data_IF_112788866522
#
_entry.id   IF_112788866522
#
_cell.length_a   1.000
_cell.length_b   1.000
_cell.length_c   1.000
_cell.angle_alpha   90.00
_cell.angle_beta   90.00
_cell.angle_gamma   90.00
#
_symmetry.space_group_name_H-M   'P 1'
#
loop_
_entity.id
_entity.type
_entity.pdbx_description
1 polymer ?
#
# COMPACT_ATOMS: atom_id res chain seq x y z
N UNK A 1 15.54 17.74 9.22
CA UNK A 1 14.18 17.35 8.81
C UNK A 1 13.58 18.40 7.86
N UNK A 2 13.13 19.48 8.43
CA UNK A 2 12.88 20.45 7.67
C UNK A 2 13.40 21.31 6.52
N UNK A 3 14.82 21.24 6.70
CA UNK A 3 15.58 21.53 5.07
C UNK A 3 15.61 20.74 4.59
N UNK A 4 15.41 19.19 4.25
CA UNK A 4 15.12 18.39 3.51
C UNK A 4 13.88 18.56 2.67
N UNK A 5 12.77 18.97 3.55
CA UNK A 5 11.29 18.89 2.99
C UNK A 5 11.20 19.87 1.94
N UNK A 6 12.31 21.29 2.10
CA UNK A 6 12.45 22.57 1.59
C UNK A 6 13.36 22.77 0.89
N UNK A 7 14.24 21.59 0.72
CA UNK A 7 15.72 21.71 -0.45
C UNK A 7 15.08 21.94 -1.72
N UNK A 8 15.33 22.58 -2.67
CA UNK A 8 14.86 22.95 -3.80
C UNK A 8 13.10 23.44 -3.64
N UNK A 9 12.48 23.35 -3.07
CA UNK A 9 11.29 24.00 -3.15
C UNK A 9 11.22 25.52 -3.62
N UNK A 10 10.13 25.79 -4.49
CA UNK A 10 9.88 26.65 -5.44
C UNK A 10 8.60 27.16 -4.91
N UNK A 11 8.14 28.42 -4.88
CA UNK A 11 6.71 28.61 -4.44
C UNK A 11 5.96 28.98 -5.81
N UNK A 12 4.59 28.36 -5.67
CA UNK A 12 4.06 28.04 -7.12
C UNK A 12 3.27 29.61 -6.97
N UNK A 13 2.95 30.02 -6.54
CA UNK A 13 2.31 31.53 -6.04
C UNK A 13 3.71 32.85 -6.62
N UNK A 14 3.31 32.88 -7.81
CA UNK A 14 4.36 34.22 -8.47
C UNK A 14 3.74 35.41 -8.11
N UNK A 15 2.96 35.69 -7.91
CA UNK A 15 2.37 36.95 -7.93
C UNK A 15 2.79 37.47 -6.01
N UNK A 16 3.44 38.27 -5.81
CA UNK A 16 4.05 38.65 -4.10
C UNK A 16 2.83 39.17 -3.63
N UNK A 17 1.73 40.05 -4.26
CA UNK A 17 0.99 40.68 -3.64
C UNK A 17 -0.38 39.54 -3.14
N UNK A 18 -0.44 38.32 -3.97
CA UNK A 18 -1.08 37.25 -3.62
C UNK A 18 -0.63 36.82 -2.51
N UNK A 19 0.77 36.18 -2.92
CA UNK A 19 1.50 35.24 -1.46
C UNK A 19 1.17 35.68 -0.28
N UNK A 20 1.74 37.16 -0.48
CA UNK A 20 1.49 38.29 1.05
C UNK A 20 0.37 38.38 1.42
N UNK A 21 -0.97 38.34 0.68
CA UNK A 21 -1.96 38.24 1.34
C UNK A 21 -2.59 36.95 1.84
N UNK A 22 -2.33 35.81 1.39
CA UNK A 22 -2.09 34.18 2.05
C UNK A 22 -1.43 34.20 3.30
N UNK A 23 -0.64 34.29 3.28
CA UNK A 23 0.67 34.45 4.42
C UNK A 23 -0.18 35.16 5.83
N UNK A 24 -0.45 36.64 5.52
CA UNK A 24 -0.49 38.17 6.67
C UNK A 24 -2.49 37.49 6.59
N UNK A 25 -3.57 37.55 5.80
CA UNK A 25 -4.43 38.00 6.04
C UNK A 25 -5.24 36.16 6.25
N UNK A 26 -4.74 34.95 5.97
CA UNK A 26 -5.30 33.93 6.10
C UNK A 26 -4.08 33.16 7.30
N UNK A 27 -3.14 32.89 6.67
CA UNK A 27 -2.38 32.19 7.85
C UNK A 27 -1.94 32.89 9.17
N UNK A 28 -1.00 33.67 9.56
CA UNK A 28 -1.19 34.51 10.32
C UNK A 28 -2.55 35.05 11.05
N UNK A 29 -3.48 35.19 10.55
CA UNK A 29 -4.75 35.45 11.67
C UNK A 29 -4.99 34.30 12.23
N UNK A 30 -4.08 32.98 12.01
CA UNK A 30 -5.28 32.00 13.10
C UNK A 30 -3.52 31.46 14.15
N UNK A 31 -3.65 31.54 15.01
CA UNK A 31 -2.84 30.86 16.18
C UNK A 31 -2.60 29.25 16.24
N UNK A 32 -1.34 29.13 15.11
CA UNK A 32 -0.84 27.72 15.07
C UNK A 32 -0.44 27.04 15.75
N UNK A 33 0.60 28.10 16.92
CA UNK A 33 0.95 27.33 18.12
C UNK A 33 0.48 27.15 19.17
N UNK A 34 -1.07 27.44 19.30
CA UNK A 34 -1.56 27.14 20.16
C UNK A 34 -2.80 25.40 20.03
N UNK A 35 -2.18 25.32 18.89
CA UNK A 35 -2.79 23.72 18.55
C UNK A 35 -1.88 23.18 18.87
N UNK A 36 -2.25 21.53 19.10
CA UNK A 36 -1.68 20.54 19.45
C UNK A 36 -0.89 19.96 18.06
N UNK A 37 0.04 18.76 18.37
CA UNK A 37 0.55 18.11 17.33
C UNK A 37 -0.45 17.74 16.25
N UNK A 38 -1.13 16.80 17.23
CA UNK A 38 -2.10 15.83 16.73
C UNK A 38 -3.20 16.49 16.24
N UNK A 39 -3.45 17.21 16.31
CA UNK A 39 -4.75 18.24 15.23
C UNK A 39 -3.92 19.03 14.11
N UNK A 40 -2.61 19.67 14.31
CA UNK A 40 -2.22 20.32 13.20
C UNK A 40 -1.78 18.52 12.16
N UNK A 41 -1.53 17.70 12.79
CA UNK A 41 -1.68 16.38 12.17
C UNK A 41 -2.64 16.24 11.16
N UNK A 42 -3.87 16.06 12.11
CA UNK A 42 -4.95 15.50 11.18
C UNK A 42 -5.65 16.54 10.21
N UNK A 43 -5.51 17.91 10.14
CA UNK A 43 -5.99 19.27 9.58
C UNK A 43 -4.79 18.83 8.57
N UNK A 44 -3.62 18.42 8.28
CA UNK A 44 -2.61 18.21 7.07
C UNK A 44 -3.49 17.17 6.43
N UNK A 45 -3.20 16.21 7.15
CA UNK A 45 -3.56 14.41 6.67
C UNK A 45 -5.08 14.84 5.36
N UNK A 46 -6.06 15.48 6.84
CA UNK A 46 -7.46 15.68 5.82
C UNK A 46 -7.25 16.60 4.52
N UNK A 47 -6.65 17.63 4.17
CA UNK A 47 -5.94 18.32 3.22
C UNK A 47 -5.05 17.17 2.13
N UNK A 48 -4.49 16.53 2.48
CA UNK A 48 -3.25 15.51 1.46
C UNK A 48 -5.40 14.54 0.87
N UNK A 49 -5.71 14.06 1.38
CA UNK A 49 -6.63 13.19 1.41
C UNK A 49 -7.44 14.16 -0.01
N UNK A 50 -7.93 15.04 0.52
CA UNK A 50 -8.52 16.45 -0.49
C UNK A 50 -8.14 15.85 -1.74
N UNK A 51 -6.81 16.35 -1.79
CA UNK A 51 -6.10 16.42 -2.63
C UNK A 51 -5.62 15.18 -3.59
N UNK A 52 -5.77 13.94 -3.01
CA UNK A 52 -5.46 12.70 -3.19
C UNK A 52 -6.57 12.44 -4.07
N UNK A 53 -8.31 13.29 -3.96
CA UNK A 53 -9.39 12.90 -4.52
C UNK A 53 -9.80 13.76 -5.78
N UNK A 54 -9.23 15.19 -5.53
CA UNK A 54 -8.99 15.62 -7.20
C UNK A 54 -8.18 15.70 -8.02
N UNK A 55 -7.19 14.93 -7.39
CA UNK A 55 -5.97 14.08 -8.32
C UNK A 55 -6.47 13.47 -9.44
N UNK A 56 -6.62 13.52 -10.44
CA UNK A 56 -7.42 12.21 -11.36
C UNK A 56 -6.13 11.95 -12.55
N UNK A 57 -5.16 12.48 -12.74
CA UNK A 57 -3.92 12.27 -13.13
C UNK A 57 -2.80 11.98 -12.25
N UNK A 58 -2.52 10.54 -12.13
CA UNK A 58 -1.50 10.01 -11.64
C UNK A 58 -1.81 7.89 -11.22
N UNK A 59 -1.46 7.51 -12.36
CA UNK A 59 -1.60 6.09 -12.35
C UNK A 59 -0.21 5.88 -11.42
N UNK A 60 -0.66 5.26 -10.30
CA UNK A 60 0.52 4.76 -9.13
C UNK A 60 0.30 5.06 -7.75
N UNK A 61 -0.17 6.79 -7.60
CA UNK A 61 -0.26 6.56 -6.14
C UNK A 61 -1.59 6.46 -5.75
N UNK A 62 -1.37 5.78 -5.00
CA UNK A 62 -3.34 4.80 -4.47
C UNK A 62 -2.57 5.50 -2.55
N UNK A 63 -3.48 5.95 -2.90
CA UNK A 63 -3.48 6.27 -1.38
C UNK A 63 -4.52 5.84 -0.65
N UNK A 64 -3.85 4.96 0.54
CA UNK A 64 -4.52 4.10 1.59
C UNK A 64 -5.71 4.10 2.49
N UNK A 65 -6.40 4.00 2.32
CA UNK A 65 -8.13 4.30 3.23
C UNK A 65 -7.29 4.18 4.28
N UNK A 66 -7.40 5.42 5.42
CA UNK A 66 -6.84 5.22 6.63
C UNK A 66 -7.76 4.56 7.85
N UNK A 67 -8.71 4.25 7.85
CA UNK A 67 -9.28 2.47 8.16
C UNK A 67 -8.77 1.67 8.14
N UNK A 68 -8.08 1.24 6.68
CA UNK A 68 -7.81 0.06 6.57
C UNK A 68 -5.84 0.30 6.92
N UNK A 69 -5.56 1.19 7.48
CA UNK A 69 -4.12 1.61 7.98
C UNK A 69 -4.26 1.30 9.36
N UNK A 70 -5.17 1.44 9.92
CA UNK A 70 -5.36 1.28 11.39
C UNK A 70 -5.68 -0.05 12.04
N UNK A 71 -6.44 -0.83 10.65
CA UNK A 71 -6.74 -2.14 11.30
C UNK A 71 -5.05 -2.93 10.96
N UNK A 72 -4.43 -2.67 10.22
CA UNK A 72 -3.54 -3.29 10.04
C UNK A 72 -2.29 -3.19 11.10
N UNK A 73 -1.94 -2.07 11.24
CA UNK A 73 -1.37 -1.69 12.91
C UNK A 73 -1.80 -1.97 13.59
N UNK A 74 -3.30 -2.17 13.90
CA UNK A 74 -4.08 -2.42 15.37
C UNK A 74 -3.48 -4.08 15.64
N UNK A 75 -3.67 -4.92 13.75
CA UNK A 75 -3.14 -6.51 14.10
C UNK A 75 -1.82 -6.53 13.91
N UNK A 76 -0.76 -5.86 13.82
CA UNK A 76 0.33 -5.79 13.60
C UNK A 76 1.32 -5.24 14.90
N UNK A 77 0.59 -4.49 15.85
CA UNK A 77 0.96 -4.30 17.21
C UNK A 77 2.19 -4.05 17.20
N UNK A 78 2.62 -2.89 16.65
CA UNK A 78 3.97 -2.19 16.86
C UNK A 78 4.84 -1.89 18.36
N UNK A 79 5.67 -2.32 19.35
CA UNK A 79 6.20 -2.03 19.99
C UNK A 79 7.04 -1.01 20.25
N UNK A 80 7.44 -0.66 21.08
CA UNK A 80 8.63 0.85 21.55
C UNK A 80 10.26 0.57 20.74
N UNK A 81 9.94 -0.57 20.77
CA UNK A 81 11.41 -1.28 20.23
C UNK A 81 11.67 -1.90 18.68
N UNK A 82 10.57 -1.65 18.48
CA UNK A 82 10.49 -1.60 16.73
C UNK A 82 11.34 -0.84 16.09
N UNK A 83 11.85 -1.07 14.50
CA UNK A 83 12.14 -0.46 13.32
C UNK A 83 10.76 -0.42 12.83
N UNK A 84 10.12 0.85 12.63
CA UNK A 84 9.21 0.41 10.86
C UNK A 84 9.30 0.79 9.97
N UNK A 85 9.48 -0.05 8.52
CA UNK A 85 9.96 0.58 7.46
C UNK A 85 8.64 0.28 6.72
N UNK A 86 8.60 1.51 5.56
CA UNK A 86 7.87 1.43 4.49
C UNK A 86 8.73 1.80 3.09
N UNK A 87 9.07 1.03 2.15
CA UNK A 87 9.46 0.94 0.87
C UNK A 87 8.87 2.13 -0.16
N UNK A 88 7.69 2.24 0.29
CA UNK A 88 6.41 3.02 -0.58
C UNK A 88 5.70 3.99 0.05
N UNK A 89 6.45 4.84 1.03
CA UNK A 89 6.01 5.21 2.01
C UNK A 89 4.82 6.10 1.89
N UNK A 90 4.79 6.99 0.67
CA UNK A 90 3.63 8.02 0.42
C UNK A 90 3.74 9.07 0.89
N UNK A 91 2.71 10.04 1.81
CA UNK A 91 2.59 10.75 2.53
C UNK A 91 2.77 10.15 3.91
N UNK A 92 3.38 8.63 4.43
CA UNK A 92 3.83 8.42 5.64
C UNK A 92 2.45 7.35 6.60
N UNK A 93 1.15 7.93 5.57
CA UNK A 93 0.17 6.80 6.26
C UNK A 93 0.25 5.25 7.71
N UNK A 94 1.28 4.34 7.30
CA UNK A 94 1.86 3.65 7.84
C UNK A 94 2.59 3.94 9.22
N UNK A 95 3.59 5.30 8.85
CA UNK A 95 4.66 5.51 9.64
C UNK A 95 4.04 6.00 10.98
N UNK A 96 3.30 7.13 10.41
CA UNK A 96 2.35 8.12 11.03
C UNK A 96 1.78 7.00 12.62
N UNK A 97 0.81 6.45 11.70
CA UNK A 97 -0.15 5.19 12.38
C UNK A 97 0.68 4.49 13.61
N UNK A 98 1.69 3.46 13.08
CA UNK A 98 2.60 3.21 14.17
C UNK A 98 2.81 4.27 15.22
N UNK A 99 3.45 4.93 14.67
CA UNK A 99 4.12 6.08 15.82
C UNK A 99 2.90 6.43 16.82
N UNK A 100 1.86 6.87 16.18
CA UNK A 100 0.67 7.04 17.34
C UNK A 100 -0.07 5.99 18.32
N UNK A 101 0.35 5.11 17.97
CA UNK A 101 -0.44 3.59 18.50
C UNK A 101 0.82 3.36 19.52
N UNK A 102 2.19 3.42 19.31
CA UNK A 102 3.26 3.18 19.94
C UNK A 102 3.01 4.42 21.46
N UNK A 103 3.16 5.57 20.53
CA UNK A 103 3.24 6.90 21.99
C UNK A 103 1.86 6.88 22.62
N UNK A 104 0.60 6.29 22.03
CA UNK A 104 -0.79 6.37 23.37
C UNK A 104 -0.86 5.27 24.17
N UNK A 105 -0.07 3.80 23.76
CA UNK A 105 -0.13 2.69 24.56
C UNK A 105 1.27 2.76 25.12
N UNK A 106 2.17 3.41 25.12
CA UNK A 106 3.28 3.55 26.01
C UNK A 106 3.63 4.54 26.33
N UNK A 107 3.37 5.62 25.64
CA UNK A 107 4.12 7.21 26.08
C UNK A 107 4.25 7.45 27.21
N UNK A 108 3.63 7.04 28.37
CA UNK A 108 3.46 7.22 29.78
C UNK A 108 5.14 6.51 30.34
N UNK A 109 4.94 5.29 29.73
CA UNK A 109 6.27 3.62 29.92
C UNK A 109 7.38 3.70 30.08
N UNK A 110 7.61 4.64 28.66
CA UNK A 110 8.53 4.76 27.34
C UNK A 110 9.99 4.96 28.71
N UNK A 111 10.90 4.41 28.60
CA UNK A 111 12.57 4.94 29.45
C UNK A 111 12.78 6.24 28.21
N UNK A 112 14.39 6.54 28.96
CA UNK A 112 14.50 7.77 27.97
C UNK A 112 15.17 7.86 26.31
N UNK A 113 16.09 5.87 26.84
CA UNK A 113 16.49 5.62 25.08
C UNK A 113 15.12 5.25 23.99
N UNK A 114 14.23 4.40 24.82
CA UNK A 114 12.38 4.58 24.00
C UNK A 114 12.12 5.47 23.36
N UNK A 115 11.91 6.86 24.50
CA UNK A 115 11.93 7.97 24.01
C UNK A 115 12.42 8.93 22.66
N UNK A 116 13.93 8.28 22.91
CA UNK A 116 15.12 8.67 22.27
C UNK A 116 14.74 8.04 20.54
N UNK A 117 14.56 6.36 20.44
CA UNK A 117 14.51 5.70 19.39
C UNK A 117 13.01 6.07 18.67
N UNK A 118 11.96 6.14 19.39
CA UNK A 118 10.68 6.74 19.06
C UNK A 118 11.06 7.66 17.83
N UNK A 119 11.45 8.61 18.41
CA UNK A 119 11.59 10.06 17.56
C UNK A 119 12.52 10.38 17.01
N UNK A 120 13.68 9.29 16.42
CA UNK A 120 14.89 9.45 15.47
C UNK A 120 14.99 7.97 14.44
N UNK A 121 14.78 6.69 15.05
CA UNK A 121 14.56 5.45 14.37
C UNK A 121 13.64 4.30 14.38
N UNK A 122 13.04 4.90 15.34
CA UNK A 122 11.20 3.87 15.27
C UNK A 122 10.80 3.69 13.81
N UNK A 123 10.59 4.72 13.29
CA UNK A 123 9.82 4.94 11.44
C UNK A 123 10.90 5.29 10.36
N UNK A 124 11.11 4.87 9.22
CA UNK A 124 11.67 4.84 8.15
C UNK A 124 10.88 4.08 6.95
N UNK A 125 11.14 5.68 5.91
CA UNK A 125 10.57 4.92 4.66
C UNK A 125 11.40 5.52 3.45
N UNK A 126 10.85 5.23 2.36
CA UNK A 126 11.21 5.41 0.87
C UNK A 126 10.16 5.95 0.37
N UNK A 127 10.68 6.93 -0.66
CA UNK A 127 9.54 6.94 -1.52
C UNK A 127 10.57 7.94 -2.99
N UNK A 128 9.59 7.66 -4.29
CA UNK A 128 10.46 7.72 -5.31
C UNK A 128 9.68 8.84 -5.66
N UNK A 129 8.70 9.79 -5.66
CA UNK A 129 8.55 10.74 -5.91
C UNK A 129 8.72 11.61 -5.05
N UNK A 130 9.57 12.78 -5.41
CA UNK A 130 10.06 13.67 -4.72
C UNK A 130 9.17 14.71 -3.73
N UNK A 131 8.13 15.24 -4.92
CA UNK A 131 7.19 15.90 -3.74
C UNK A 131 6.35 15.35 -3.15
N UNK A 132 5.88 13.95 -3.51
CA UNK A 132 5.24 12.90 -2.62
C UNK A 132 6.11 13.12 -1.23
N UNK A 133 7.31 12.43 -1.14
CA UNK A 133 8.18 12.01 0.03
C UNK A 133 8.06 13.59 0.75
N UNK A 134 8.03 14.84 0.17
CA UNK A 134 8.48 16.18 0.58
C UNK A 134 7.06 16.04 1.49
N UNK A 135 6.06 15.93 1.42
CA UNK A 135 4.47 16.07 1.84
C UNK A 135 4.44 14.96 2.98
N UNK A 136 5.19 13.57 2.86
CA UNK A 136 5.75 12.81 3.87
C UNK A 136 6.45 13.18 5.01
N UNK A 137 7.36 13.90 5.01
CA UNK A 137 8.16 14.38 5.49
C UNK A 137 7.54 15.30 6.39
N UNK A 138 6.99 16.14 5.79
CA UNK A 138 6.04 17.65 6.45
C UNK A 138 4.75 16.82 7.43
N UNK A 139 4.18 15.74 7.06
CA UNK A 139 3.44 14.53 7.57
C UNK A 139 3.77 14.77 8.80
N UNK A 140 4.75 13.80 8.70
CA UNK A 140 5.78 13.20 10.09
C UNK A 140 6.17 13.78 10.89
N UNK A 141 6.54 15.59 10.37
CA UNK A 141 7.05 16.77 11.48
C UNK A 141 5.84 17.11 12.12
N UNK A 142 4.61 17.27 11.63
CA UNK A 142 2.95 17.65 12.58
C UNK A 142 2.58 16.53 13.36
N UNK A 143 3.16 15.64 13.37
CA UNK A 143 2.61 14.50 14.08
C UNK A 143 4.29 14.52 15.40
N UNK A 144 4.99 15.35 15.19
CA UNK A 144 5.62 15.21 16.22
C UNK A 144 6.96 14.37 16.39
N UNK A 145 7.21 13.41 15.11
CA UNK A 145 8.29 12.73 14.55
C UNK A 145 9.26 13.46 14.18
N UNK A 146 10.06 14.11 14.36
CA UNK A 146 11.17 14.95 13.93
C UNK A 146 12.44 14.42 14.76
N UNK A 147 13.55 14.70 13.77
CA UNK A 147 15.44 14.11 14.47
C UNK A 147 15.53 16.07 14.45
N UNK A 148 16.04 15.56 15.78
CA UNK A 148 15.97 17.33 16.74
C UNK A 148 17.68 17.56 16.37
N UNK A 149 18.39 17.03 15.41
CA UNK A 149 19.88 17.03 15.30
C UNK A 149 19.65 16.74 13.51
N UNK A 150 20.28 17.96 13.16
CA UNK A 150 20.91 18.39 11.64
C UNK A 150 21.84 17.37 10.99
N UNK A 151 22.26 16.37 11.87
CA UNK A 151 23.36 15.58 11.66
C UNK A 151 22.28 14.03 11.11
N UNK A 152 20.93 14.12 11.82
CA UNK A 152 20.08 12.93 11.65
C UNK A 152 19.56 13.04 10.03
N UNK A 153 19.78 11.59 9.58
CA UNK A 153 19.60 11.56 8.35
C UNK A 153 17.42 11.49 8.71
N UNK A 154 17.26 11.88 7.57
CA UNK A 154 15.60 12.24 7.18
C UNK A 154 14.94 10.71 7.56
N UNK A 155 13.63 10.64 7.91
CA UNK A 155 13.08 9.56 8.00
C UNK A 155 12.33 8.94 7.26
N UNK A 156 12.47 10.08 5.63
CA UNK A 156 11.63 9.45 4.20
C UNK A 156 13.17 9.99 3.35
N UNK A 157 13.45 8.73 3.22
CA UNK A 157 14.34 9.25 1.43
C UNK A 157 13.56 9.52 0.65
N UNK A 158 13.38 10.72 0.16
CA UNK A 158 12.92 11.40 -0.79
C UNK A 158 13.66 11.37 -2.25
N UNK A 159 12.94 10.70 -2.79
CA UNK A 159 13.65 10.77 -4.81
C UNK A 159 13.92 9.48 -4.88
N UNK A 160 13.85 8.33 -3.71
CA UNK A 160 14.65 7.19 -3.62
C UNK A 160 13.97 6.09 -4.50
N UNK A 161 14.60 5.18 -5.15
CA UNK A 161 13.58 3.78 -5.70
C UNK A 161 14.34 2.91 -4.53
N UNK A 162 13.71 2.52 -4.26
CA UNK A 162 13.69 1.17 -3.07
C UNK A 162 13.80 0.23 -3.84
N UNK A 163 13.70 0.04 -4.90
CA UNK A 163 14.06 -1.06 -5.59
C UNK A 163 15.57 -1.45 -6.06
N UNK A 164 16.08 -0.24 -6.34
CA UNK A 164 17.53 -0.27 -7.23
C UNK A 164 18.12 -1.04 -6.16
N UNK A 165 18.62 -1.11 -5.11
CA UNK A 165 19.40 -1.90 -3.96
C UNK A 165 18.87 -2.18 -3.18
N UNK A 166 19.51 -2.91 -2.01
CA UNK A 166 19.41 -3.00 -0.92
C UNK A 166 19.97 -2.76 -0.20
N UNK A 167 19.21 -1.65 0.79
CA UNK A 167 19.29 -0.75 2.01
C UNK A 167 20.61 -0.88 2.72
N UNK A 168 20.86 -2.49 2.94
CA UNK A 168 21.89 -3.06 3.56
C UNK A 168 21.33 -2.63 5.54
N UNK A 169 20.05 -2.19 5.58
CA UNK A 169 19.44 -2.15 7.27
C UNK A 169 18.25 -3.08 6.99
N UNK A 170 18.27 -3.83 8.00
CA UNK A 170 16.90 -4.40 8.29
C UNK A 170 15.69 -4.07 9.53
N UNK A 171 14.45 -4.25 9.41
CA UNK A 171 13.86 -3.80 10.25
C UNK A 171 13.13 -4.84 10.75
N UNK A 172 12.59 -4.82 12.25
CA UNK A 172 11.40 -5.74 12.93
C UNK A 172 10.03 -5.65 12.15
N UNK A 173 9.62 -4.55 11.46
CA UNK A 173 8.40 -4.35 11.11
C UNK A 173 8.51 -3.74 9.73
N UNK A 174 7.28 -4.22 8.71
CA UNK A 174 7.43 -3.73 7.54
C UNK A 174 6.01 -3.61 7.07
N UNK A 175 5.31 -2.08 6.61
CA UNK A 175 4.13 -1.88 6.40
C UNK A 175 4.18 -1.23 5.13
N UNK A 176 3.53 -1.76 4.16
CA UNK A 176 3.30 -0.73 2.90
C UNK A 176 2.06 -1.09 2.07
N UNK A 177 2.21 -0.09 1.09
CA UNK A 177 0.93 -0.20 -0.19
C UNK A 177 1.60 -0.16 -1.13
N UNK A 178 2.67 -0.73 -1.73
CA UNK A 178 3.42 -0.62 -2.96
C UNK A 178 2.51 -0.12 -3.91
N UNK A 179 2.89 0.49 -5.34
CA UNK A 179 2.07 1.45 -6.56
C UNK A 179 1.80 -0.07 -7.51
N UNK A 180 0.25 0.36 -7.58
CA UNK A 180 -0.19 -0.49 -8.20
C UNK A 180 0.60 -0.72 -10.23
N UNK A 181 1.31 -1.19 -10.58
CA UNK A 181 1.69 -1.46 -11.71
C UNK A 181 2.16 -2.16 -12.02
N UNK A 182 2.27 -3.18 -13.48
CA UNK A 182 3.11 -4.17 -13.49
C UNK A 182 4.62 -4.48 -14.25
N UNK A 183 4.87 -3.19 -14.82
CA UNK A 183 6.17 -2.98 -15.18
C UNK A 183 7.05 -1.80 -14.54
N UNK A 184 8.30 -1.98 -14.43
CA UNK A 184 9.18 -1.04 -14.55
C UNK A 184 9.56 -0.47 -15.74
N UNK A 185 9.35 0.49 -15.94
CA UNK A 185 9.64 1.46 -17.17
C UNK A 185 10.12 2.73 -16.52
N UNK A 186 11.67 2.96 -17.66
CA UNK A 186 12.20 4.70 -17.53
C UNK A 186 12.27 4.90 -19.10
N UNK A 187 11.96 6.27 -19.28
CA UNK A 187 12.02 6.98 -20.75
C UNK A 187 13.92 6.73 -20.87
N UNK A 188 13.81 6.60 -22.11
CA UNK A 188 15.49 6.22 -22.92
C UNK A 188 15.11 7.82 -23.79
N UNK A 189 15.93 8.48 -24.12
CA UNK A 189 16.01 9.71 -25.35
C UNK A 189 16.88 8.67 -26.05
N UNK A 190 16.21 8.16 -27.38
CA UNK A 190 17.13 7.74 -28.09
C UNK A 190 18.23 8.11 -29.29
N UNK A 191 19.21 8.05 -30.01
CA UNK A 191 20.08 8.90 -30.28
C UNK A 191 19.23 9.73 -31.78
N UNK A 192 18.32 9.35 -31.80
CA UNK A 192 17.56 10.11 -33.10
C UNK A 192 16.96 11.09 -32.18
N UNK A 193 16.79 11.20 -30.62
CA UNK A 193 15.84 12.19 -29.88
C UNK A 193 14.39 11.33 -29.77
N UNK A 194 14.24 10.46 -30.00
CA UNK A 194 13.00 10.03 -29.65
C UNK A 194 13.05 9.94 -28.39
N UNK A 195 11.62 9.49 -27.50
CA UNK A 195 11.45 9.38 -25.91
C UNK A 195 10.70 7.73 -26.13
N UNK A 196 11.97 6.75 -26.19
CA UNK A 196 10.94 5.11 -25.24
C UNK A 196 11.07 5.05 -24.30
N UNK A 197 9.86 3.84 -23.55
CA UNK A 197 9.66 3.75 -22.82
C UNK A 197 10.55 1.90 -22.33
N UNK A 198 11.66 1.83 -22.09
CA UNK A 198 11.84 0.82 -21.93
C UNK A 198 11.39 -0.45 -20.93
N UNK A 199 10.94 -1.25 -20.66
CA UNK A 199 11.20 -2.05 -19.37
C UNK A 199 12.13 -2.35 -18.88
N UNK A 200 12.30 -2.54 -17.56
CA UNK A 200 12.95 -2.54 -16.63
C UNK A 200 12.59 -3.66 -15.54
N UNK A 201 14.26 -4.49 -15.77
CA UNK A 201 14.17 -5.90 -14.83
C UNK A 201 15.20 -5.41 -13.76
N UNK A 202 14.57 -5.72 -12.37
CA UNK A 202 15.88 -5.14 -11.29
C UNK A 202 16.65 -6.43 -11.09
N UNK A 203 18.06 -6.66 -11.20
CA UNK A 203 18.76 -7.60 -11.35
C UNK A 203 19.79 -7.58 -9.83
N UNK A 204 19.10 -8.31 -9.03
CA UNK A 204 19.76 -8.06 -7.50
C UNK A 204 19.79 -9.60 -7.16
N UNK A 205 20.84 -9.77 -6.46
CA UNK A 205 21.09 -10.85 -5.72
C UNK A 205 20.61 -11.37 -4.57
N UNK A 206 20.39 -10.30 -4.06
CA UNK A 206 19.39 -11.23 -2.67
C UNK A 206 17.50 -11.07 -3.33
N UNK A 207 17.48 -11.18 -4.38
CA UNK A 207 16.18 -11.32 -4.88
C UNK A 207 16.02 -12.68 -5.55
N UNK A 208 14.89 -13.54 -5.45
CA UNK A 208 15.13 -15.59 -5.68
C UNK A 208 14.75 -15.12 -6.90
N UNK A 209 14.03 -14.25 -7.92
CA UNK A 209 14.11 -14.13 -9.21
C UNK A 209 14.15 -13.25 -9.80
N UNK A 210 14.77 -12.52 -10.94
CA UNK A 210 14.90 -11.61 -11.97
C UNK A 210 13.12 -11.22 -12.33
N UNK A 211 12.72 -10.39 -12.25
CA UNK A 211 11.67 -10.27 -12.73
C UNK A 211 11.25 -8.17 -13.37
N UNK A 212 10.33 -8.10 -14.34
CA UNK A 212 9.68 -7.14 -14.53
C UNK A 212 8.77 -6.82 -13.87
N UNK A 213 7.49 -7.42 -13.16
CA UNK A 213 6.91 -7.09 -12.47
C UNK A 213 7.12 -6.34 -10.89
N UNK A 214 6.91 -5.24 -10.89
CA UNK A 214 7.20 -4.06 -9.59
C UNK A 214 6.60 -4.51 -8.66
N UNK A 215 5.58 -5.30 -8.81
CA UNK A 215 4.81 -5.79 -7.24
C UNK A 215 5.40 -6.93 -6.54
N UNK A 216 5.92 -8.16 -7.61
CA UNK A 216 6.59 -9.13 -7.59
C UNK A 216 8.07 -9.02 -6.45
N UNK A 217 8.61 -7.67 -7.01
CA UNK A 217 9.84 -6.90 -7.19
C UNK A 217 9.85 -6.60 -5.41
N UNK A 218 8.66 -5.82 -5.15
CA UNK A 218 8.44 -4.80 -3.76
C UNK A 218 8.30 -6.53 -2.88
N UNK A 219 7.84 -7.56 -2.49
CA UNK A 219 7.24 -8.82 -2.26
C UNK A 219 9.05 -8.78 -1.96
N UNK A 220 9.50 -9.30 -2.79
CA UNK A 220 11.17 -9.54 -3.07
C UNK A 220 12.02 -8.64 -1.88
N UNK A 221 11.86 -6.98 -2.32
CA UNK A 221 12.56 -6.08 -1.55
C UNK A 221 11.81 -6.27 0.20
N UNK A 222 10.55 -6.73 0.30
CA UNK A 222 10.06 -6.49 1.81
C UNK A 222 11.38 -8.00 2.69
N UNK A 223 10.78 -8.71 1.80
CA UNK A 223 11.99 -10.01 2.74
C UNK A 223 13.12 -9.91 2.54
N UNK A 224 13.75 -9.26 2.11
CA UNK A 224 15.26 -8.55 1.85
C UNK A 224 15.29 -7.83 3.13
N UNK A 225 14.55 -6.65 3.85
CA UNK A 225 14.52 -5.28 4.24
C UNK A 225 14.02 -6.00 5.99
N UNK A 226 13.36 -6.85 5.97
CA UNK A 226 12.79 -7.93 6.82
C UNK A 226 14.44 -8.10 7.84
N UNK A 227 14.28 -8.22 9.17
CA UNK A 227 15.07 -8.86 10.28
C UNK A 227 14.57 -10.08 10.53
N UNK A 228 15.47 -11.09 10.69
CA UNK A 228 15.11 -12.31 11.28
C UNK A 228 13.85 -12.08 12.48
N UNK A 229 12.98 -12.67 12.28
CA UNK A 229 11.78 -12.68 13.47
C UNK A 229 10.88 -11.75 12.79
N UNK A 230 11.71 -11.07 11.96
CA UNK A 230 10.49 -9.22 11.70
C UNK A 230 9.65 -9.87 11.09
N UNK A 231 8.02 -9.05 11.10
CA UNK A 231 6.72 -9.23 10.40
C UNK A 231 6.35 -8.13 9.40
N UNK A 232 5.87 -8.83 8.71
CA UNK A 232 5.18 -7.60 7.56
C UNK A 232 3.71 -7.60 7.30
N UNK A 233 3.19 -6.57 6.93
CA UNK A 233 2.02 -6.63 5.95
C UNK A 233 1.73 -5.41 4.77
N UNK A 234 1.84 -6.58 3.44
CA UNK A 234 2.28 -5.77 2.41
C UNK A 234 0.74 -5.69 1.69
N UNK A 235 0.06 -4.70 0.79
CA UNK A 235 -0.83 -4.36 0.03
C UNK A 235 -0.65 -5.08 -1.30
N UNK A 236 -0.85 -5.51 -1.87
CA UNK A 236 -0.82 -6.54 -2.99
C UNK A 236 -1.68 -6.31 -4.08
N UNK A 237 -2.17 -6.61 -5.23
CA UNK A 237 -3.04 -6.97 -6.59
C UNK A 237 -2.92 -8.80 -6.04
N UNK A 238 -4.34 -8.71 -6.83
CA UNK A 238 -4.71 -10.47 -6.93
C UNK A 238 -3.84 -10.88 -8.03
N UNK A 239 -3.14 -10.32 -8.90
CA UNK A 239 -2.00 -11.01 -9.72
C UNK A 239 -1.21 -11.34 -9.03
N UNK A 240 -0.59 -10.98 -7.87
CA UNK A 240 0.91 -11.39 -7.24
C UNK A 240 0.41 -13.07 -6.42
N UNK A 241 -0.97 -13.13 -6.51
CA UNK A 241 -1.72 -14.20 -5.89
C UNK A 241 -1.66 -15.38 -6.45
N UNK A 242 -1.95 -15.30 -7.93
CA UNK A 242 -1.95 -16.61 -8.86
C UNK A 242 -1.08 -16.32 -10.29
N UNK A 243 -0.20 -15.35 -10.37
CA UNK A 243 0.70 -14.91 -11.91
C UNK A 243 1.76 -16.34 -12.26
N UNK A 244 1.51 -16.56 -12.95
CA UNK A 244 2.71 -18.07 -12.80
C UNK A 244 4.20 -17.75 -13.23
N UNK A 245 4.84 -18.87 -13.47
CA UNK A 245 6.17 -18.24 -13.67
C UNK A 245 7.18 -17.69 -12.69
N UNK A 246 7.22 -16.30 -12.91
CA UNK A 246 8.20 -15.93 -11.75
C UNK A 246 7.64 -15.76 -10.43
N UNK A 247 5.91 -15.35 -10.53
CA UNK A 247 5.45 -15.14 -9.46
C UNK A 247 4.95 -16.50 -8.75
N UNK A 248 5.24 -17.40 -9.45
CA UNK A 248 4.85 -19.06 -8.37
C UNK A 248 5.92 -18.86 -7.92
N UNK A 249 7.45 -19.03 -9.00
CA UNK A 249 8.37 -18.89 -7.72
C UNK A 249 8.94 -18.09 -6.55
N UNK A 250 8.07 -16.89 -6.32
CA UNK A 250 8.25 -16.16 -5.24
C UNK A 250 7.40 -16.40 -4.47
N UNK A 251 6.10 -17.20 -4.48
CA UNK A 251 5.07 -17.59 -3.53
C UNK A 251 5.79 -18.96 -3.22
N UNK A 252 6.25 -19.75 -3.47
CA UNK A 252 6.82 -21.10 -3.22
C UNK A 252 8.32 -20.78 -2.47
N UNK A 253 9.00 -19.75 -2.62
CA UNK A 253 10.27 -19.09 -1.93
C UNK A 253 9.33 -18.77 -0.17
N UNK A 254 8.63 -17.77 -0.50
CA UNK A 254 8.02 -17.05 0.16
C UNK A 254 7.14 -18.29 1.51
N UNK A 255 6.10 -19.04 0.75
CA UNK A 255 5.86 -20.04 1.71
C UNK A 255 7.06 -21.12 2.05
N UNK A 256 7.73 -21.47 1.53
CA UNK A 256 9.13 -21.52 2.36
C UNK A 256 10.04 -21.10 3.38
N UNK A 257 10.28 -20.12 3.24
CA UNK A 257 10.91 -18.73 4.41
C UNK A 257 10.68 -18.57 4.93
N UNK A 258 9.47 -18.10 5.04
CA UNK A 258 8.40 -17.32 6.39
C UNK A 258 7.51 -18.14 5.74
N UNK A 259 6.44 -17.58 7.83
CA UNK A 259 5.64 -18.38 8.03
C UNK A 259 4.25 -17.20 7.62
N UNK A 260 3.98 -17.50 6.15
CA UNK A 260 2.74 -17.23 5.78
C UNK A 260 1.61 -17.23 5.89
N UNK A 261 1.44 -16.58 6.97
CA UNK A 261 0.27 -16.94 7.87
C UNK A 261 -1.07 -16.29 7.89
N UNK A 262 -1.68 -14.88 6.95
CA UNK A 262 -2.79 -14.34 7.34
C UNK A 262 -2.74 -13.69 5.57
N UNK A 263 -4.41 -13.75 5.08
CA UNK A 263 -4.42 -13.10 3.64
C UNK A 263 -5.37 -12.31 4.35
N UNK A 264 -5.78 -11.45 3.80
CA UNK A 264 -7.03 -10.24 4.22
C UNK A 264 -7.41 -9.58 2.56
N UNK A 265 -8.57 -10.34 1.79
CA UNK A 265 -9.06 -9.77 0.73
C UNK A 265 -9.95 -8.99 0.77
N UNK A 266 -9.49 -7.38 0.53
CA UNK A 266 -9.86 -6.44 0.35
C UNK A 266 -11.44 -6.51 -0.97
N UNK A 267 -12.17 -5.66 -0.16
CA UNK A 267 -12.81 -4.99 -1.65
C UNK A 267 -12.97 -4.32 -2.58
N UNK A 268 -13.78 -4.05 -3.53
CA UNK A 268 -13.11 -3.06 -4.66
C UNK A 268 -13.65 -1.88 -4.01
N UNK A 269 -13.61 -1.01 -4.61
CA UNK A 269 -13.98 0.87 -4.58
C UNK A 269 -13.41 1.03 -3.47
N UNK A 270 -12.33 1.05 -2.45
CA UNK A 270 -11.82 1.57 -1.48
C UNK A 270 -10.64 2.21 -1.51
N UNK A 271 -9.98 2.13 -3.38
CA UNK A 271 -8.71 2.78 -3.75
C UNK A 271 -9.43 3.79 -4.45
N UNK A 272 -8.42 5.19 -4.90
CA UNK A 272 -9.13 5.98 -5.82
C UNK A 272 -9.06 5.87 -7.39
N UNK A 273 -7.97 4.70 -7.53
CA UNK A 273 -8.50 3.95 -8.85
C UNK A 273 -9.35 2.73 -8.89
N UNK A 274 -10.12 3.31 -9.79
CA UNK A 274 -11.25 1.98 -9.98
C UNK A 274 -11.00 0.58 -10.58
N UNK A 275 -11.95 -0.21 -9.77
CA UNK A 275 -11.76 -1.68 -10.30
C UNK A 275 -10.34 -2.41 -9.92
N UNK A 276 -9.69 -1.61 -8.80
CA UNK A 276 -8.17 -2.06 -7.98
C UNK A 276 -9.35 -3.44 -7.31
N UNK A 277 -8.37 -4.61 -7.52
CA UNK A 277 -8.44 -5.63 -6.61
C UNK A 277 -7.23 -5.87 -5.76
N UNK A 278 -7.60 -5.83 -4.51
CA UNK A 278 -6.42 -5.72 -3.68
C UNK A 278 -6.22 -6.78 -2.60
N UNK A 279 -5.06 -7.34 -1.96
CA UNK A 279 -5.27 -8.21 -0.37
C UNK A 279 -4.44 -7.38 0.15
N UNK A 280 -4.33 -7.67 1.46
CA UNK A 280 -3.43 -7.30 2.35
C UNK A 280 -2.33 -8.93 2.74
N UNK A 281 -0.90 -9.25 2.75
CA UNK A 281 -0.99 -10.59 3.02
C UNK A 281 -0.05 -10.22 4.32
N UNK A 282 0.08 -11.29 5.18
CA UNK A 282 0.74 -11.25 6.31
C UNK A 282 1.66 -12.68 5.92
N UNK A 283 2.89 -12.19 7.13
CA UNK A 283 3.85 -13.25 6.77
C UNK A 283 4.56 -12.72 8.38
N UNK A 284 5.74 -13.54 8.53
CA UNK A 284 6.75 -13.27 9.65
C UNK A 284 7.81 -14.06 8.70
N UNK A 285 9.35 -13.61 8.60
CA UNK A 285 10.29 -13.83 8.66
C UNK A 285 10.96 -14.73 9.15
N UNK A 286 11.13 -15.40 8.91
CA UNK A 286 12.03 -17.20 10.01
C UNK A 286 13.48 -17.17 9.44
N UNK A 287 14.59 -17.96 10.15
CA UNK A 287 15.28 -18.32 9.96
C UNK A 287 15.73 -19.68 8.94
N UNK A 288 16.49 -19.19 8.23
CA UNK A 288 16.46 -20.77 7.33
C UNK A 288 16.25 -22.02 7.70
N UNK A 289 15.62 -23.24 7.20
CA UNK A 289 15.47 -24.46 7.56
C UNK A 289 14.94 -24.96 6.46
N UNK A 290 14.99 -26.38 6.22
CA UNK A 290 15.06 -27.27 5.18
C UNK A 290 13.14 -27.80 5.42
N UNK A 291 12.51 -27.75 6.55
CA UNK A 291 10.62 -27.79 6.73
C UNK A 291 10.38 -26.65 6.74
N UNK A 292 8.83 -25.75 5.27
CA UNK A 292 8.54 -25.07 5.39
C UNK A 292 8.07 -24.11 7.06
N UNK A 293 8.39 -22.40 6.64
CA UNK A 293 7.91 -21.99 8.02
C UNK A 293 6.46 -21.79 8.02
N UNK A 294 5.67 -21.70 6.93
CA UNK A 294 4.27 -21.72 6.34
C UNK A 294 3.83 -22.95 6.59
N UNK A 295 2.41 -23.26 7.62
CA UNK A 295 2.00 -24.40 8.24
C UNK A 295 0.41 -24.21 7.64
N UNK A 296 0.07 -23.17 7.78
CA UNK A 296 -1.52 -23.01 7.36
C UNK A 296 -1.16 -21.34 7.14
N UNK A 297 -2.32 -21.19 6.18
CA UNK A 297 -2.91 -19.89 5.81
C UNK A 297 -4.53 -19.53 6.20
N UNK A 298 -4.51 -18.52 7.32
CA UNK A 298 -5.83 -17.93 7.04
C UNK A 298 -5.83 -16.85 6.02
N UNK A 299 -7.38 -16.94 5.71
CA UNK A 299 -7.88 -16.08 4.75
C UNK A 299 -9.61 -15.79 5.13
N UNK A 300 -9.28 -14.19 5.76
CA UNK A 300 -10.33 -12.97 5.62
C UNK A 300 -10.86 -12.89 4.13
N UNK A 301 -12.05 -12.98 3.78
CA UNK A 301 -13.11 -12.43 2.41
C UNK A 301 -13.80 -11.67 3.01
N UNK A 302 -13.17 -10.22 3.02
CA UNK A 302 -14.15 -9.07 3.40
C UNK A 302 -14.75 -8.46 1.67
N UNK A 303 -14.25 -9.61 0.75
CA UNK A 303 -14.59 -9.02 -0.67
C UNK A 303 -16.03 -9.22 -1.21
N UNK A 304 -16.23 -10.35 -0.76
CA UNK A 304 -17.59 -11.10 -1.21
C UNK A 304 -18.49 -10.93 -1.21
N UNK A 305 -19.78 -10.30 -1.70
CA UNK A 305 -20.93 -9.76 -1.48
C UNK A 305 -20.49 -7.98 -0.90
N UNK A 306 -19.72 -7.30 -0.72
CA UNK A 306 -19.30 -6.35 -0.14
C UNK A 306 -19.01 -5.36 -1.30
N UNK A 307 -19.80 -3.95 -0.99
CA UNK A 307 -19.88 -2.92 -1.95
C UNK A 307 -19.65 -1.70 -1.56
N UNK A 308 -18.36 -1.21 -1.71
CA UNK A 308 -17.43 -0.06 -1.36
C UNK A 308 -17.61 1.11 -2.32
N UNK A 309 -17.70 2.42 -2.28
CA UNK A 309 -17.18 3.77 -2.90
C UNK A 309 -16.21 4.31 -1.58
N UNK A 310 -15.70 5.72 -2.53
CA UNK A 310 -14.98 6.44 -1.62
C UNK A 310 -16.10 7.49 -1.23
N UNK A 311 -17.31 7.54 -1.86
CA UNK A 311 -18.28 8.79 -1.19
C UNK A 311 -19.37 8.27 -0.08
N UNK A 312 -20.15 7.57 -1.38
CA UNK A 312 -21.44 7.32 -0.56
C UNK A 312 -21.36 5.95 0.53
N UNK A 313 -20.50 5.00 -0.05
CA UNK A 313 -20.64 4.12 1.51
C UNK A 313 -18.79 3.66 1.48
N UNK A 314 -18.59 4.47 2.29
CA UNK A 314 -16.64 4.32 2.31
C UNK A 314 -16.53 3.32 3.42
N UNK A 315 -15.10 2.83 3.17
CA UNK A 315 -14.95 1.73 3.97
C UNK A 315 -14.88 1.93 5.71
N UNK A 316 -15.36 1.60 6.84
CA UNK A 316 -15.08 2.33 7.90
C UNK A 316 -14.49 1.18 8.90
N UNK A 317 -14.00 1.42 9.84
CA UNK A 317 -13.26 0.91 11.00
C UNK A 317 -14.23 -0.14 11.60
N UNK A 318 -15.31 -0.05 11.85
CA UNK A 318 -16.73 -1.46 11.86
C UNK A 318 -16.10 -2.25 10.97
N UNK A 319 -16.30 -2.35 10.04
CA UNK A 319 -16.02 -3.14 8.61
C UNK A 319 -15.63 -3.99 8.40
N UNK A 320 -13.86 -3.67 9.53
CA UNK A 320 -12.66 -4.64 9.77
C UNK A 320 -12.82 -5.02 11.24
N UNK A 321 -13.88 -4.93 11.51
CA UNK A 321 -13.79 -5.16 13.40
C UNK A 321 -13.66 -6.58 13.60
N UNK A 322 -14.19 -7.76 12.48
CA UNK A 322 -14.35 -9.18 12.32
C UNK A 322 -13.05 -9.74 12.34
N UNK A 323 -12.52 -9.16 11.23
CA UNK A 323 -11.13 -9.52 10.68
C UNK A 323 -10.13 -9.16 11.97
N UNK A 324 -9.84 -8.39 12.80
CA UNK A 324 -9.23 -7.84 13.85
C UNK A 324 -8.95 -8.84 14.93
N UNK A 325 -10.49 -9.18 15.28
CA UNK A 325 -11.38 -10.49 16.27
C UNK A 325 -10.58 -11.66 15.59
N UNK A 326 -10.58 -11.88 14.29
CA UNK A 326 -10.65 -13.11 13.62
C UNK A 326 -9.00 -13.48 13.81
N UNK A 327 -8.20 -12.72 13.47
CA UNK A 327 -6.48 -12.33 13.30
C UNK A 327 -5.72 -12.32 15.01
N UNK A 328 -6.74 -12.27 15.76
CA UNK A 328 -6.17 -12.91 17.35
C UNK A 328 -4.88 -11.99 17.55
N UNK A 329 -4.22 -10.73 17.36
CA UNK A 329 -2.77 -10.38 17.23
C UNK A 329 -2.41 -10.96 19.04
N UNK A 330 -3.08 -10.81 19.54
CA UNK A 330 -3.08 -11.81 21.14
C UNK A 330 -2.37 -13.11 21.16
N UNK A 331 -2.97 -13.78 20.66
CA UNK A 331 -2.38 -15.02 20.31
C UNK A 331 -2.94 -15.90 19.07
N UNK A 332 -2.49 -15.16 17.94
CA UNK A 332 -2.46 -16.37 16.05
C UNK A 332 -2.58 -17.82 16.25
N UNK A 333 -2.22 -18.89 17.73
CA UNK A 333 -2.57 -20.17 17.98
C UNK A 333 -3.82 -20.50 18.73
N UNK A 334 -4.64 -19.68 18.55
CA UNK A 334 -5.82 -19.98 19.26
C UNK A 334 -6.99 -19.36 17.50
N UNK A 335 -6.85 -18.79 16.83
CA UNK A 335 -7.67 -19.07 15.52
C UNK A 335 -8.33 -19.99 15.65
N UNK A 336 -9.80 -19.99 15.63
CA UNK A 336 -10.69 -20.64 14.93
C UNK A 336 -11.99 -20.29 13.43
N UNK A 337 -11.99 -20.85 12.40
CA UNK A 337 -12.32 -20.18 11.31
C UNK A 337 -13.78 -19.80 11.55
N UNK A 338 -14.71 -18.89 11.07
CA UNK A 338 -15.66 -18.84 11.31
C UNK A 338 -16.56 -19.25 9.72
N UNK A 339 -15.97 -19.57 8.88
CA UNK A 339 -16.43 -20.85 7.96
C UNK A 339 -16.18 -22.23 8.69
N UNK A 340 -17.51 -22.84 8.57
CA UNK A 340 -18.31 -24.06 8.53
C UNK A 340 -19.30 -24.70 7.67
N UNK A 341 -19.43 -25.95 7.08
CA UNK A 341 -20.33 -26.61 6.60
C UNK A 341 -21.67 -25.76 7.09
N UNK A 342 -21.47 -25.59 8.44
CA UNK A 342 -23.06 -25.26 8.94
C UNK A 342 -23.32 -23.69 9.31
N UNK A 343 -22.43 -23.11 8.77
CA UNK A 343 -22.39 -21.34 8.59
C UNK A 343 -21.12 -21.00 7.08
N UNK A 344 -21.97 -21.37 5.82
CA UNK A 344 -20.95 -21.10 4.96
C UNK A 344 -20.46 -20.16 4.45
N UNK A 345 -21.37 -19.09 4.99
CA UNK A 345 -21.33 -17.61 4.70
C UNK A 345 -20.18 -17.33 5.52
N UNK A 346 -19.61 -17.65 6.63
CA UNK A 346 -17.97 -17.13 6.86
C UNK A 346 -17.30 -16.59 6.31
N UNK A 347 -16.62 -15.87 6.91
CA UNK A 347 -15.53 -15.18 5.92
C UNK A 347 -14.04 -15.29 6.80
N UNK A 348 -14.02 -16.34 7.61
CA UNK A 348 -13.06 -16.12 8.07
C UNK A 348 -12.35 -17.94 7.58
N UNK A 349 -11.30 -18.35 7.22
CA UNK A 349 -11.10 -19.89 7.22
C UNK A 349 -9.61 -20.34 6.53
N UNK A 350 -9.10 -21.54 7.01
CA UNK A 350 -7.76 -21.97 7.19
C UNK A 350 -8.15 -22.71 5.94
N UNK A 351 -6.38 -22.80 5.42
CA UNK A 351 -5.96 -23.53 4.09
C UNK A 351 -4.60 -23.82 4.87
N UNK A 352 -4.14 -25.66 4.95
CA UNK A 352 -3.48 -26.66 4.53
C UNK A 352 -2.16 -25.70 3.89
N UNK A 353 -0.68 -25.72 4.74
CA UNK A 353 0.20 -25.57 3.21
C UNK A 353 0.26 -26.72 2.16
N UNK A 354 0.35 -27.95 2.69
CA UNK A 354 -0.01 -29.28 1.64
C UNK A 354 -1.60 -29.08 1.02
N UNK A 355 -2.31 -28.00 0.85
CA UNK A 355 -3.23 -28.09 0.06
C UNK A 355 -3.15 -27.04 -1.21
N UNK A 356 -2.50 -25.87 -0.12
CA UNK A 356 -1.57 -24.67 -1.18
C UNK A 356 -0.55 -25.00 -2.27
N UNK A 357 0.20 -25.56 -1.97
CA UNK A 357 1.31 -26.58 -3.09
C UNK A 357 1.22 -27.40 -3.84
N UNK A 358 -0.92 -28.18 -3.98
CA UNK A 358 -0.98 -28.89 -5.15
C UNK A 358 -1.99 -27.95 -5.32
N UNK A 359 -2.31 -26.51 -5.40
CA UNK A 359 -2.98 -25.75 -6.32
C UNK A 359 -2.00 -25.16 -7.82
N UNK A 360 -2.87 -25.45 -8.90
CA UNK A 360 -1.71 -25.21 -10.12
C UNK A 360 -1.35 -23.52 -9.70
N UNK A 361 0.30 -23.58 -9.62
CA UNK A 361 0.94 -22.36 -9.70
C UNK A 361 0.86 -21.51 -8.58
N UNK A 362 0.69 -22.41 -7.69
CA UNK A 362 0.30 -22.30 -6.06
C UNK A 362 -0.63 -20.76 -6.16
N UNK A 363 -1.41 -21.08 -6.61
CA UNK A 363 -2.63 -20.00 -6.55
C UNK A 363 -3.36 -19.83 -4.81
N UNK A 364 -2.36 -18.87 -4.72
CA UNK A 364 -3.33 -18.22 -3.47
C UNK A 364 -4.05 -17.63 -3.26
N UNK A 365 -5.36 -17.36 -4.92
CA UNK A 365 -6.47 -16.66 -4.61
C UNK A 365 -7.44 -17.37 -4.40
N UNK A 366 -7.82 -17.40 -3.30
CA UNK A 366 -8.72 -18.33 -2.54
C UNK A 366 -9.76 -17.99 -2.01
N UNK A 367 -10.90 -18.87 -2.70
CA UNK A 367 -12.86 -18.19 -2.31
C UNK A 367 -13.40 -19.06 -2.25
N UNK A 368 -14.19 -19.37 -1.27
CA UNK A 368 -15.37 -20.12 -1.04
C UNK A 368 -16.52 -19.59 -0.40
N UNK A 369 -16.99 -18.50 -0.38
CA UNK A 369 -18.12 -17.80 -0.39
C UNK A 369 -18.62 -17.30 -1.51
N UNK A 370 -20.13 -17.67 -1.28
CA UNK A 370 -21.32 -17.68 -2.61
C UNK A 370 -21.23 -16.20 -3.13
N UNK A 371 -20.72 -16.05 -4.47
CA UNK A 371 -21.16 -14.85 -4.92
C UNK A 371 -22.61 -14.23 -5.75
N UNK A 372 -23.43 -13.61 -4.32
CA UNK A 372 -25.22 -13.61 -4.80
C UNK A 372 -25.04 -12.95 -6.46
N UNK A 373 -24.08 -12.12 -6.85
CA UNK A 373 -24.09 -11.31 -8.18
C UNK A 373 -24.14 -12.29 -9.53
N UNK A 374 -23.57 -13.72 -9.58
CA UNK A 374 -23.83 -14.42 -9.96
C UNK A 374 -24.96 -15.59 -10.06
N UNK A 375 -26.21 -15.46 -8.75
CA UNK A 375 -27.08 -16.05 -9.41
C UNK A 375 -27.89 -15.90 -10.06
N UNK A 376 -28.09 -14.92 -11.00
CA UNK A 376 -28.48 -14.24 -12.08
C UNK A 376 -28.07 -14.45 -13.00
N UNK A 377 -27.05 -16.21 -12.60
CA UNK A 377 -26.15 -16.56 -13.95
C UNK A 377 -27.23 -17.79 -14.78
N UNK A 378 -28.56 -17.64 -13.98
CA UNK A 378 -29.49 -18.73 -14.93
C UNK A 378 -30.28 -17.91 -15.76
N UNK A 379 -30.06 -16.38 -16.09
CA UNK A 379 -30.37 -15.16 -16.53
C UNK A 379 -29.48 -15.00 -17.50
N UNK A 380 -28.76 -15.47 -17.88
CA UNK A 380 -27.12 -15.12 -18.37
C UNK A 380 -27.81 -15.53 -20.20
N UNK A 381 -27.57 -14.78 -21.25
CA UNK A 381 -27.34 -15.04 -22.07
C UNK A 381 -26.24 -15.91 -22.88
N UNK A 382 -26.99 -17.32 -23.50
CA UNK A 382 -25.78 -18.02 -24.32
C UNK A 382 -24.66 -17.52 -24.17
N UNK A 383 -23.43 -18.42 -24.17
CA UNK A 383 -21.99 -17.60 -24.55
C UNK A 383 -21.50 -16.84 -25.74
N UNK A 384 -22.38 -17.11 -26.44
CA UNK A 384 -21.73 -17.10 -27.89
C UNK A 384 -22.64 -15.23 -27.72
N UNK A 385 -23.82 -15.32 -27.72
CA UNK A 385 -24.78 -14.31 -27.43
C UNK A 385 -24.00 -12.96 -26.46
N UNK A 386 -23.49 -13.70 -25.22
CA UNK A 386 -23.11 -12.40 -24.15
C UNK A 386 -20.98 -12.25 -24.96
N UNK A 387 -20.58 -13.19 -25.37
CA UNK A 387 -19.42 -12.96 -26.12
C UNK A 387 -19.73 -11.39 -26.94
N UNK A 388 -20.83 -11.70 -28.11
CA UNK A 388 -21.15 -10.79 -28.67
C UNK A 388 -21.38 -9.11 -28.28
N UNK A 389 -22.41 -9.19 -26.71
CA UNK A 389 -22.79 -7.86 -26.19
C UNK A 389 -21.49 -7.26 -25.73
N UNK A 390 -20.39 -8.06 -25.24
CA UNK A 390 -19.09 -8.02 -24.87
C UNK A 390 -18.58 -7.20 -26.01
N UNK A 391 -18.34 -7.54 -27.08
CA UNK A 391 -17.57 -7.69 -28.51
C UNK A 391 -18.24 -5.88 -28.72
N UNK A 392 -19.54 -5.91 -28.78
CA UNK A 392 -19.85 -4.47 -29.17
C UNK A 392 -20.19 -3.23 -28.00
N UNK A 393 -19.74 -3.74 -26.75
CA UNK A 393 -19.69 -2.72 -25.47
C UNK A 393 -18.41 -2.59 -25.85
N UNK A 394 -17.62 -3.30 -25.63
CA UNK A 394 -15.91 -3.17 -25.85
C UNK A 394 -15.69 -2.03 -27.33
N UNK A 395 -16.28 -2.36 -28.72
CA UNK A 395 -16.22 -1.23 -29.65
C UNK A 395 -17.06 -0.19 -29.57
N UNK A 396 -18.18 0.07 -28.72
CA UNK A 396 -18.81 1.26 -27.81
C UNK A 396 -17.61 2.11 -27.34
N UNK A 397 -17.15 1.33 -26.25
CA UNK A 397 -16.20 2.34 -25.82
C UNK A 397 -14.72 2.49 -26.04
N UNK A 398 -14.06 1.83 -27.26
CA UNK A 398 -13.18 1.85 -28.16
C UNK A 398 -13.49 3.58 -29.62
N UNK A 399 -15.11 3.09 -29.49
CA UNK A 399 -15.56 4.35 -30.33
C UNK A 399 -15.51 5.99 -29.53
N UNK A 400 -15.60 6.24 -28.43
CA UNK A 400 -16.19 7.24 -27.37
C UNK A 400 -14.31 7.57 -27.06
N UNK A 401 -13.66 6.21 -26.73
CA UNK A 401 -12.56 6.95 -26.36
C UNK A 401 -11.49 7.47 -27.57
N UNK A 402 -12.00 7.04 -29.20
CA UNK A 402 -11.28 7.61 -30.20
C UNK A 402 -12.06 9.28 -30.21
N UNK A 403 -13.11 9.31 -30.01
CA UNK A 403 -13.77 10.51 -30.62
C UNK A 403 -13.03 11.76 -29.17
N UNK A 404 -12.98 11.22 -28.18
CA UNK A 404 -12.23 12.12 -27.14
C UNK A 404 -10.50 12.31 -27.61
N UNK A 405 -10.15 11.18 -28.10
CA UNK A 405 -8.76 11.43 -28.46
C UNK A 405 -9.02 12.12 -29.82
N UNK A 406 -9.83 12.33 -30.69
CA UNK A 406 -9.67 13.26 -31.89
C UNK A 406 -10.14 14.35 -31.34
N UNK A 407 -10.91 14.77 -30.64
CA UNK A 407 -11.23 16.15 -29.42
C UNK A 407 -10.02 16.98 -28.93
N UNK A 408 -9.05 16.37 -28.53
CA UNK A 408 -8.20 16.54 -27.79
C UNK A 408 -7.02 17.23 -28.50
N UNK A 409 -6.67 16.06 -29.99
CA UNK A 409 -5.43 16.53 -31.14
C UNK A 409 -6.33 17.64 -32.08
N UNK A 410 -7.51 18.02 -31.58
CA UNK A 410 -8.05 19.23 -32.41
C UNK A 410 -7.76 20.44 -31.56
N UNK A 411 -7.98 20.50 -30.44
CA UNK A 411 -7.60 21.59 -29.63
C UNK A 411 -6.46 21.94 -29.10
N UNK A 412 -5.19 20.81 -29.26
CA UNK A 412 -3.75 20.89 -29.27
C UNK A 412 -3.54 21.65 -30.73
N UNK A 413 -3.87 21.33 -31.91
CA UNK A 413 -4.00 21.70 -33.30
C UNK A 413 -4.27 23.38 -33.74
N UNK A 414 -5.28 24.20 -32.73
CA UNK A 414 -5.80 25.27 -32.71
C UNK A 414 -5.03 26.38 -31.64
N UNK A 415 -3.87 25.78 -31.33
CA UNK A 415 -2.90 26.78 -29.93
C UNK A 415 -1.60 26.92 -30.58
N UNK A 416 -1.63 26.87 -32.00
CA UNK A 416 0.18 26.83 -32.94
C UNK A 416 -0.45 27.59 -33.84
#
# INVERSE_FOLDING_TARGET
MLGEAFKKAKPEIQNPATLKRLIVDLIDSENWLSLDADVKGDIYEGMLEWMAAESHKGAGQYFTPRELIKAIVDVMQPSPDDGVYDPACGTGGFLIRAFEQVSNEYGGQLDRDQKKHLKRGFVQGAELVPNTGRLGLMNLFLHGINSDHAADPPPIRSGEDALASDPGQRYSMVMTNPPFGKKSSFTVVTDSGEVEKEDYAYERQDFWVTTKNKQLNFVQHVHTTLAQHGTCAIVVPDNVLFEGGTGETIRRNLLQQCDVHTLLRLPTGIFYAPGVKANVLFFDKKPAREQPWTSQLWVYDLRTNKHFTLKENPLRREDLEEFVQCYNPANRHERTPTWSEDNPNGRWRCFDYDELMKRDKVNLDLFWLRDESLEDSEALPEPDVLAREIADDLQTALEQFSSVADELARQDGQER
#
